data_IF_917165929261
#
_entry.id   IF_917165929261
#
_cell.length_a   1.000
_cell.length_b   1.000
_cell.length_c   1.000
_cell.angle_alpha   90.00
_cell.angle_beta   90.00
_cell.angle_gamma   90.00
#
_symmetry.space_group_name_H-M   'P 1'
#
loop_
_entity.id
_entity.type
_entity.pdbx_description
1 polymer ?
#
# COMPACT_ATOMS: atom_id res chain seq x y z
N UNK A 1 68.28 12.24 -14.42
CA UNK A 1 67.86 11.37 -13.92
C UNK A 1 67.35 10.13 -15.11
N UNK A 2 67.35 8.74 -14.08
CA UNK A 2 67.35 7.82 -15.54
C UNK A 2 66.21 6.77 -15.94
N UNK A 3 66.15 6.87 -17.47
CA UNK A 3 64.92 5.97 -17.86
C UNK A 3 65.02 4.59 -17.63
N UNK A 4 64.03 3.93 -17.17
CA UNK A 4 64.03 2.91 -16.98
C UNK A 4 62.71 2.17 -17.48
N UNK A 5 63.03 1.35 -18.70
CA UNK A 5 62.38 0.78 -19.51
C UNK A 5 61.36 -0.30 -18.92
N UNK A 6 59.70 -0.38 -19.72
CA UNK A 6 58.92 -1.40 -18.87
C UNK A 6 58.75 -1.94 -20.07
N UNK A 7 59.28 -3.33 -19.98
CA UNK A 7 59.26 -4.47 -21.10
C UNK A 7 57.95 -4.90 -21.11
N UNK A 8 57.05 -4.91 -22.16
CA UNK A 8 55.67 -5.89 -22.70
C UNK A 8 56.01 -6.98 -22.83
N UNK A 9 55.00 -7.85 -22.17
CA UNK A 9 55.03 -9.13 -22.42
C UNK A 9 53.84 -9.29 -23.17
N UNK A 10 53.74 -10.00 -24.26
CA UNK A 10 52.72 -10.57 -25.54
C UNK A 10 51.74 -11.36 -24.71
N UNK A 11 50.21 -10.83 -25.09
CA UNK A 11 49.06 -11.30 -24.98
C UNK A 11 48.97 -12.79 -25.90
N UNK A 12 48.83 -13.30 -24.44
CA UNK A 12 48.21 -15.36 -24.89
C UNK A 12 47.30 -14.47 -25.73
N UNK A 13 46.60 -15.12 -27.13
CA UNK A 13 45.60 -15.49 -27.78
C UNK A 13 44.56 -16.41 -27.49
N UNK A 14 43.58 -16.05 -26.87
CA UNK A 14 42.62 -16.98 -26.00
C UNK A 14 41.81 -17.39 -27.87
N UNK A 15 42.23 -18.51 -28.32
CA UNK A 15 40.98 -19.36 -29.18
C UNK A 15 39.83 -19.17 -28.73
N UNK A 16 38.43 -18.94 -28.93
CA UNK A 16 36.95 -18.60 -28.42
C UNK A 16 36.38 -19.66 -29.83
N UNK A 17 36.57 -21.08 -29.50
CA UNK A 17 35.48 -21.85 -30.34
C UNK A 17 34.47 -21.68 -30.04
N UNK A 18 33.50 -21.13 -31.07
CA UNK A 18 32.48 -20.46 -31.32
C UNK A 18 31.89 -22.08 -31.81
N UNK A 19 31.46 -22.60 -30.59
CA UNK A 19 30.15 -23.65 -31.23
C UNK A 19 28.90 -23.08 -31.48
N UNK A 20 28.23 -22.66 -32.84
CA UNK A 20 26.89 -22.75 -33.22
C UNK A 20 26.16 -23.83 -32.79
N UNK A 21 25.75 -23.57 -32.13
CA UNK A 21 23.96 -24.39 -31.66
C UNK A 21 23.18 -24.31 -32.52
N UNK A 22 22.74 -25.06 -33.27
CA UNK A 22 21.82 -24.94 -33.96
C UNK A 22 20.55 -25.08 -33.24
N UNK A 23 19.86 -23.85 -33.07
CA UNK A 23 18.69 -24.06 -32.71
C UNK A 23 17.66 -24.48 -33.38
N UNK A 24 17.46 -26.43 -33.49
CA UNK A 24 16.23 -26.86 -34.00
C UNK A 24 14.62 -26.33 -33.46
N UNK A 25 14.07 -25.11 -34.64
CA UNK A 25 13.04 -24.85 -34.18
C UNK A 25 11.82 -25.98 -34.45
N UNK A 26 11.84 -26.68 -33.56
CA UNK A 26 10.61 -27.91 -33.22
C UNK A 26 9.41 -27.46 -33.41
N UNK A 27 8.17 -27.65 -34.01
CA UNK A 27 7.03 -26.95 -34.03
C UNK A 27 6.26 -27.62 -33.01
N UNK A 28 5.33 -27.15 -32.19
CA UNK A 28 5.02 -27.90 -31.17
C UNK A 28 4.49 -28.75 -31.37
N UNK A 29 4.10 -30.17 -31.19
CA UNK A 29 3.93 -31.33 -31.40
C UNK A 29 2.45 -31.37 -30.66
N UNK A 30 1.75 -31.47 -31.31
CA UNK A 30 -0.26 -31.40 -30.81
C UNK A 30 -0.13 -33.17 -30.13
N UNK A 31 -0.46 -33.65 -29.39
CA UNK A 31 -1.04 -34.85 -28.90
C UNK A 31 -1.93 -34.86 -28.81
N UNK A 32 -2.40 -35.97 -29.22
CA UNK A 32 -4.14 -36.77 -29.42
C UNK A 32 -3.89 -38.13 -28.82
N UNK A 33 -4.51 -37.91 -27.59
CA UNK A 33 -5.36 -36.95 -26.67
C UNK A 33 -4.35 -35.77 -26.44
N UNK A 34 -4.95 -34.48 -25.82
CA UNK A 34 -4.44 -33.82 -25.21
C UNK A 34 -3.86 -34.16 -24.10
N UNK A 35 -2.80 -33.11 -23.76
CA UNK A 35 -2.15 -33.67 -22.46
C UNK A 35 -3.26 -33.17 -20.90
N UNK A 36 -3.68 -33.91 -20.18
CA UNK A 36 -4.70 -33.28 -19.29
C UNK A 36 -4.33 -32.29 -18.17
N UNK A 37 -3.07 -32.32 -17.93
CA UNK A 37 -2.38 -31.38 -17.54
C UNK A 37 -2.54 -30.03 -18.24
N UNK A 38 -2.25 -29.96 -19.47
CA UNK A 38 -2.09 -28.87 -20.00
C UNK A 38 -3.89 -28.31 -20.24
N UNK A 39 -4.42 -29.85 -20.23
CA UNK A 39 -6.30 -29.09 -20.13
C UNK A 39 -6.75 -28.25 -19.31
N UNK A 40 -5.99 -28.85 -18.10
CA UNK A 40 -6.26 -28.52 -17.04
C UNK A 40 -6.18 -27.03 -16.70
N UNK A 41 -4.95 -26.93 -16.90
CA UNK A 41 -3.99 -25.36 -16.94
C UNK A 41 -5.38 -24.48 -17.66
N UNK A 42 -5.39 -24.91 -19.00
CA UNK A 42 -6.33 -23.70 -19.52
C UNK A 42 -7.82 -23.25 -19.13
N UNK A 43 -7.75 -24.81 -18.43
CA UNK A 43 -8.87 -23.99 -17.22
C UNK A 43 -9.18 -23.44 -16.34
N UNK A 44 -7.96 -23.01 -15.77
CA UNK A 44 -7.57 -22.30 -14.94
C UNK A 44 -7.43 -20.72 -15.77
N UNK A 45 -7.13 -20.73 -16.62
CA UNK A 45 -6.81 -19.51 -17.42
C UNK A 45 -8.17 -18.49 -17.75
N UNK A 46 -8.72 -19.53 -17.94
CA UNK A 46 -10.10 -19.36 -18.70
C UNK A 46 -11.02 -18.34 -17.17
N UNK A 47 -10.77 -18.56 -16.09
CA UNK A 47 -11.17 -18.14 -14.92
C UNK A 47 -11.29 -16.62 -14.76
N UNK A 48 -11.93 -16.28 -14.97
CA UNK A 48 -12.28 -14.88 -15.00
C UNK A 48 -12.01 -14.41 -13.22
N UNK A 49 -11.03 -13.52 -13.15
CA UNK A 49 -10.79 -12.75 -11.87
C UNK A 49 -11.74 -11.69 -11.38
N UNK A 50 -12.39 -10.76 -12.52
CA UNK A 50 -13.26 -10.02 -12.22
C UNK A 50 -14.18 -9.96 -10.91
N UNK A 51 -14.39 -9.12 -9.92
CA UNK A 51 -15.56 -8.76 -9.38
C UNK A 51 -16.40 -7.69 -9.47
N UNK A 52 -17.25 -8.03 -10.06
CA UNK A 52 -18.76 -6.97 -9.77
C UNK A 52 -18.83 -6.59 -8.90
N UNK A 53 -18.25 -5.36 -7.99
CA UNK A 53 -18.95 -5.16 -6.63
C UNK A 53 -19.55 -4.16 -6.37
N UNK A 54 -20.58 -3.06 -7.94
CA UNK A 54 -21.17 -2.38 -7.61
C UNK A 54 -21.51 -1.42 -6.33
N UNK A 55 -20.27 -0.66 -6.31
CA UNK A 55 -19.85 -0.12 -4.97
C UNK A 55 -20.62 -0.64 -3.47
N UNK A 56 -20.70 -1.95 -3.46
CA UNK A 56 -20.75 -2.71 -2.04
C UNK A 56 -19.24 -3.42 -2.22
N UNK A 57 -18.75 -2.52 -0.82
CA UNK A 57 -17.62 -3.49 -0.68
C UNK A 57 -17.43 -4.73 0.45
N UNK A 58 -19.11 -5.57 0.54
CA UNK A 58 -19.37 -6.55 1.13
C UNK A 58 -18.87 -7.91 0.13
N UNK A 59 -19.06 -7.40 -1.39
CA UNK A 59 -19.05 -8.33 -2.36
C UNK A 59 -17.29 -8.71 -2.51
N UNK A 60 -16.46 -8.14 -1.45
CA UNK A 60 -14.87 -8.07 -2.02
C UNK A 60 -14.21 -8.58 -0.85
N UNK A 61 -14.89 -8.31 0.15
CA UNK A 61 -14.23 -8.10 1.59
C UNK A 61 -14.59 -9.60 2.04
N UNK A 62 -13.38 -10.56 2.33
CA UNK A 62 -13.36 -11.91 2.63
C UNK A 62 -14.30 -12.36 4.01
N UNK A 63 -14.58 -11.31 5.24
CA UNK A 63 -14.64 -11.20 6.11
C UNK A 63 -16.41 -9.91 6.79
N UNK A 64 -17.15 -10.43 7.59
CA UNK A 64 -18.28 -9.40 7.83
C UNK A 64 -18.37 -8.22 8.14
N UNK A 65 -18.79 -7.07 7.78
CA UNK A 65 -18.91 -6.28 7.69
C UNK A 65 -18.68 -5.65 9.64
N UNK A 66 -17.83 -5.01 10.38
CA UNK A 66 -17.85 -4.68 11.53
C UNK A 66 -18.99 -3.61 12.07
N UNK A 67 -19.85 -3.39 12.97
CA UNK A 67 -20.50 -3.05 13.53
C UNK A 67 -20.26 -1.35 14.03
N UNK A 68 -19.27 -1.19 13.82
CA UNK A 68 -18.21 0.56 14.09
C UNK A 68 -18.26 1.03 12.80
N UNK A 69 -18.45 0.33 11.49
CA UNK A 69 -17.70 0.52 10.11
C UNK A 69 -19.19 1.22 9.36
N UNK A 70 -18.83 2.55 9.44
CA UNK A 70 -19.90 3.40 8.17
C UNK A 70 -19.77 2.64 6.52
N UNK A 71 -20.84 2.18 6.11
CA UNK A 71 -20.87 2.11 4.32
C UNK A 71 -20.38 3.22 3.92
N UNK A 72 -20.69 4.76 3.90
CA UNK A 72 -20.54 5.56 3.50
C UNK A 72 -19.03 5.67 3.53
N UNK A 73 -18.09 5.21 4.74
CA UNK A 73 -17.27 5.75 4.56
C UNK A 73 -15.84 4.47 4.46
N UNK A 74 -16.60 3.44 3.30
CA UNK A 74 -16.07 2.52 2.69
C UNK A 74 -14.75 3.23 1.82
N UNK A 75 -13.91 2.59 1.84
CA UNK A 75 -12.57 2.79 0.82
C UNK A 75 -12.56 1.73 0.11
N UNK A 76 -12.63 1.56 -1.55
CA UNK A 76 -12.27 0.85 -2.55
C UNK A 76 -10.94 0.97 -3.66
N UNK A 77 -10.06 0.43 -3.52
CA UNK A 77 -8.55 0.61 -3.93
C UNK A 77 -8.63 -0.83 -5.10
N UNK A 78 -7.61 -0.25 -5.81
CA UNK A 78 -6.98 -1.46 -7.13
C UNK A 78 -6.65 -2.83 -6.30
N UNK A 79 -6.66 -2.58 -5.03
CA UNK A 79 -6.17 -4.27 -4.67
C UNK A 79 -7.18 -4.46 -2.84
N UNK A 80 -7.35 -5.68 -2.81
CA UNK A 80 -8.11 -5.92 -1.93
C UNK A 80 -7.26 -5.73 -0.03
N UNK A 81 -5.86 -5.58 -0.32
CA UNK A 81 -5.30 -4.90 1.39
C UNK A 81 -5.90 -3.52 1.36
N UNK A 82 -5.91 -2.90 0.27
CA UNK A 82 -6.32 -1.19 0.10
C UNK A 82 -8.04 -1.49 0.20
N UNK A 83 -8.29 -2.03 0.18
CA UNK A 83 -9.97 -1.97 0.39
C UNK A 83 -10.54 -1.92 2.05
N UNK A 84 -10.98 -1.28 2.05
CA UNK A 84 -11.18 -0.82 4.01
C UNK A 84 -12.59 -0.92 4.33
N UNK A 85 -12.73 -1.57 4.97
CA UNK A 85 -14.20 -0.96 6.05
C UNK A 85 -13.56 0.09 6.94
N UNK A 86 -14.08 1.33 7.45
CA UNK A 86 -14.03 2.91 8.61
C UNK A 86 -14.95 3.42 9.25
N UNK A 87 -14.77 3.35 9.95
CA UNK A 87 -15.29 4.48 11.01
C UNK A 87 -15.42 6.00 10.14
N UNK A 88 -16.61 6.90 10.35
CA UNK A 88 -16.59 8.10 10.71
C UNK A 88 -15.03 8.71 11.48
N UNK A 89 -14.18 9.28 10.79
CA UNK A 89 -13.49 10.09 11.31
C UNK A 89 -13.26 10.93 12.11
N UNK A 90 -12.45 10.84 13.89
CA UNK A 90 -12.99 11.32 14.98
C UNK A 90 -11.71 12.86 14.63
N UNK A 91 -12.08 14.26 14.18
CA UNK A 91 -11.06 14.91 14.55
C UNK A 91 -11.08 15.55 15.86
N UNK A 92 -9.64 15.50 16.02
CA UNK A 92 -8.58 16.39 17.05
C UNK A 92 -8.27 17.86 16.66
N UNK A 93 -9.15 19.11 17.33
CA UNK A 93 -8.41 19.82 16.41
C UNK A 93 -7.05 20.44 17.27
N UNK A 94 -6.82 21.32 16.73
CA UNK A 94 -5.28 21.95 16.51
C UNK A 94 -5.41 23.42 17.10
N UNK A 95 -6.77 24.16 18.10
CA UNK A 95 -7.05 26.02 17.93
C UNK A 95 -5.82 26.55 17.69
N UNK A 96 -4.85 25.91 18.48
CA UNK A 96 -3.50 27.18 18.29
C UNK A 96 -2.38 26.83 16.82
N UNK A 97 -3.11 26.42 16.23
CA UNK A 97 -2.61 25.96 14.66
C UNK A 97 -3.03 26.83 13.88
N UNK A 98 -2.72 26.89 12.54
CA UNK A 98 -3.67 27.74 11.46
C UNK A 98 -4.85 26.38 11.12
N UNK A 99 -6.09 27.55 10.30
CA UNK A 99 -7.12 26.58 10.24
C UNK A 99 -6.92 27.22 8.65
N UNK A 100 -8.21 27.04 8.31
CA UNK A 100 -9.22 27.23 7.15
C UNK A 100 -10.25 28.11 6.92
N UNK A 101 -10.43 29.27 6.16
CA UNK A 101 -11.67 29.70 5.93
C UNK A 101 -12.84 28.68 4.80
N UNK A 102 -12.92 27.57 4.84
CA UNK A 102 -13.55 27.08 4.14
C UNK A 102 -14.65 27.79 3.19
N UNK A 103 -15.71 28.45 4.20
CA UNK A 103 -16.20 29.82 3.39
C UNK A 103 -16.28 30.85 3.97
N UNK A 104 -16.47 32.34 3.45
CA UNK A 104 -16.13 33.40 3.57
C UNK A 104 -16.36 33.65 5.04
N UNK A 105 -17.40 32.62 5.61
CA UNK A 105 -18.37 32.83 7.20
C UNK A 105 -17.56 31.76 8.17
N UNK A 106 -16.85 30.59 7.66
CA UNK A 106 -16.48 29.25 8.48
C UNK A 106 -15.46 29.19 8.12
N UNK A 107 -14.63 29.66 9.56
CA UNK A 107 -13.15 28.99 9.79
C UNK A 107 -13.42 27.54 10.15
N UNK A 108 -12.41 26.73 10.07
CA UNK A 108 -12.16 25.59 10.32
C UNK A 108 -10.07 25.35 11.16
N UNK A 109 -10.38 25.10 12.20
CA UNK A 109 -8.98 24.74 12.66
C UNK A 109 -8.53 23.69 12.36
N UNK A 110 -6.93 23.55 11.43
CA UNK A 110 -6.36 22.27 11.31
C UNK A 110 -6.58 21.35 12.20
N UNK A 111 -6.16 20.00 12.49
CA UNK A 111 -6.45 18.66 12.94
C UNK A 111 -5.59 17.66 12.59
N UNK A 112 -6.20 16.76 13.74
CA UNK A 112 -5.42 15.11 13.40
C UNK A 112 -6.59 14.55 13.28
N UNK A 113 -7.02 13.79 12.10
CA UNK A 113 -8.47 12.93 12.22
C UNK A 113 -7.86 11.38 12.36
N UNK A 114 -8.73 10.78 13.19
CA UNK A 114 -8.11 9.67 13.87
C UNK A 114 -9.77 8.40 13.60
N UNK A 115 -9.35 7.67 13.04
CA UNK A 115 -10.21 6.34 12.49
C UNK A 115 -9.78 4.76 12.56
N UNK A 116 -10.77 3.39 13.15
CA UNK A 116 -10.42 2.55 12.88
C UNK A 116 -10.94 2.07 11.66
N UNK A 117 -9.88 1.30 11.19
CA UNK A 117 -10.07 0.79 9.65
C UNK A 117 -9.31 -1.31 9.88
N UNK A 118 -10.68 -1.32 9.26
CA UNK A 118 -9.74 -2.85 8.64
C UNK A 118 -9.66 -3.34 7.48
N UNK A 119 -8.72 -3.64 6.77
CA UNK A 119 -8.50 -3.90 5.48
C UNK A 119 -8.76 -5.52 4.92
N UNK A 120 -8.58 -6.02 3.64
CA UNK A 120 -9.28 -6.85 3.24
C UNK A 120 -8.56 -7.93 3.31
N UNK A 121 -6.70 -7.75 4.35
CA UNK A 121 -6.17 -8.98 5.12
C UNK A 121 -6.54 -9.32 6.50
N UNK A 122 -7.37 -8.52 7.27
CA UNK A 122 -8.33 -8.95 8.25
C UNK A 122 -7.51 -8.73 9.40
N UNK A 123 -6.39 -7.27 8.89
CA UNK A 123 -5.49 -6.48 10.04
C UNK A 123 -6.41 -5.38 10.24
N UNK A 124 -6.47 -5.42 11.71
CA UNK A 124 -7.16 -4.05 12.23
C UNK A 124 -6.11 -2.81 12.56
N UNK A 125 -6.82 -1.52 12.10
CA UNK A 125 -5.41 -0.56 12.40
C UNK A 125 -6.26 0.90 12.41
N UNK A 126 -5.81 1.90 13.15
CA UNK A 126 -5.99 3.12 13.32
C UNK A 126 -5.36 4.11 12.45
N UNK A 127 -6.19 4.28 11.81
CA UNK A 127 -5.66 5.51 11.01
C UNK A 127 -5.56 7.08 11.52
N UNK A 128 -4.49 7.23 11.09
CA UNK A 128 -4.45 9.02 11.74
C UNK A 128 -3.75 9.42 10.55
N UNK A 129 -4.27 10.61 9.93
CA UNK A 129 -4.33 11.92 9.08
C UNK A 129 -4.25 12.94 9.58
N UNK A 130 -3.80 14.13 8.98
CA UNK A 130 -3.81 15.35 9.50
C UNK A 130 -3.84 16.23 8.09
N UNK A 131 -4.99 16.57 8.38
CA UNK A 131 -5.60 18.18 7.26
C UNK A 131 -4.43 19.53 7.37
N UNK A 132 -3.70 19.28 6.68
CA UNK A 132 -2.88 20.11 6.47
C UNK A 132 -3.17 20.89 5.36
N UNK A 133 -3.07 22.35 5.15
CA UNK A 133 -3.60 22.71 3.78
C UNK A 133 -1.87 23.57 2.94
N UNK A 134 -1.87 23.20 1.95
CA UNK A 134 -0.51 23.84 1.35
C UNK A 134 -0.94 24.68 0.02
N UNK A 135 -0.20 25.55 -0.39
CA UNK A 135 -0.37 26.64 -1.35
C UNK A 135 -0.96 26.02 -2.12
N UNK A 136 -1.15 24.85 -2.64
CA UNK A 136 -1.91 24.31 -3.80
C UNK A 136 -3.11 23.74 -3.47
N UNK A 137 -3.58 23.85 -2.10
CA UNK A 137 -5.08 23.39 -1.27
C UNK A 137 -4.77 22.39 -0.21
N UNK A 138 -5.81 21.42 -0.28
CA UNK A 138 -5.90 20.66 1.00
C UNK A 138 -5.14 19.29 0.59
N UNK A 139 -3.66 19.29 1.53
CA UNK A 139 -2.94 17.76 0.61
C UNK A 139 -4.00 16.50 1.24
N UNK A 140 -3.96 15.61 0.31
CA UNK A 140 -4.06 14.38 -0.05
C UNK A 140 -3.50 13.77 1.38
N UNK A 141 -4.26 13.40 2.68
CA UNK A 141 -3.23 13.94 3.56
C UNK A 141 -2.69 12.21 3.58
N UNK A 142 -1.37 12.72 3.83
CA UNK A 142 -0.68 11.33 3.96
C UNK A 142 -1.15 10.72 5.36
N UNK A 143 -1.31 9.49 5.42
CA UNK A 143 -2.00 8.84 6.76
C UNK A 143 -0.94 8.07 7.08
N UNK A 144 -1.06 7.85 8.50
CA UNK A 144 -0.16 6.70 9.07
C UNK A 144 -0.91 5.80 9.70
N UNK A 145 -1.23 4.06 9.11
CA UNK A 145 -1.93 3.43 9.57
C UNK A 145 -1.33 2.36 10.64
N UNK A 146 -1.33 2.60 12.13
CA UNK A 146 -0.97 1.36 13.13
C UNK A 146 -2.05 0.25 13.45
N UNK A 147 -1.46 -0.52 13.66
CA UNK A 147 -1.77 -1.49 14.23
C UNK A 147 -2.51 -1.25 15.52
N UNK A 148 -3.34 -1.99 16.29
CA UNK A 148 -4.10 -1.63 17.38
C UNK A 148 -2.39 -1.63 18.58
N UNK A 149 -1.81 -2.58 18.40
CA UNK A 149 -0.62 -2.35 19.76
C UNK A 149 -0.11 -1.35 19.24
N UNK A 150 0.83 -0.65 18.21
CA UNK A 150 1.00 0.25 17.81
C UNK A 150 0.07 1.42 18.40
N UNK A 151 -0.96 1.64 18.49
CA UNK A 151 -1.45 2.79 18.18
C UNK A 151 -1.81 2.40 19.88
N UNK A 152 -1.70 1.53 20.90
CA UNK A 152 -1.40 2.13 22.09
C UNK A 152 -0.51 2.10 22.92
N UNK A 153 0.71 2.17 22.23
CA UNK A 153 1.86 2.80 22.62
C UNK A 153 1.70 4.07 22.41
N UNK A 154 1.23 4.36 21.12
CA UNK A 154 1.38 5.97 21.12
C UNK A 154 0.41 6.54 21.89
N UNK A 155 -0.86 5.70 22.49
CA UNK A 155 -1.33 6.39 23.67
C UNK A 155 -1.10 7.17 25.28
N UNK A 156 -0.06 5.57 25.17
CA UNK A 156 0.98 5.77 26.33
C UNK A 156 2.06 6.53 26.11
N UNK A 157 2.60 7.14 24.69
CA UNK A 157 3.46 8.24 24.42
C UNK A 157 2.59 9.21 24.74
N UNK A 158 1.75 9.57 24.52
CA UNK A 158 1.03 11.04 24.53
C UNK A 158 0.39 11.26 25.69
N UNK A 159 0.13 10.38 26.44
CA UNK A 159 -0.18 10.59 28.16
C UNK A 159 0.42 10.71 28.92
N UNK A 160 2.21 10.03 28.88
CA UNK A 160 3.38 10.49 29.38
C UNK A 160 3.82 11.84 28.92
N UNK A 161 3.77 12.23 27.88
CA UNK A 161 3.89 13.69 27.24
C UNK A 161 2.68 14.54 27.87
N UNK A 162 1.37 14.66 28.38
CA UNK A 162 0.89 15.22 28.77
C UNK A 162 1.12 15.44 30.59
N UNK A 163 1.12 14.23 31.26
CA UNK A 163 1.85 14.46 32.37
C UNK A 163 3.35 14.96 32.74
N UNK A 164 4.20 15.73 31.99
CA UNK A 164 5.44 16.23 32.13
C UNK A 164 4.42 18.00 32.11
N UNK A 165 3.16 18.10 32.08
CA UNK A 165 2.88 19.36 31.96
C UNK A 165 2.21 19.09 33.24
N UNK A 166 2.43 18.71 34.30
CA UNK A 166 1.02 18.53 35.13
C UNK A 166 0.12 18.54 35.11
N UNK A 167 -0.42 17.93 33.68
CA UNK A 167 -1.87 17.29 33.55
C UNK A 167 -2.48 15.76 34.18
N UNK A 168 -2.29 15.98 35.72
CA UNK A 168 -3.27 14.18 35.60
C UNK A 168 -4.39 14.24 34.85
N UNK A 169 -4.63 13.27 33.93
CA UNK A 169 -6.19 13.04 33.51
C UNK A 169 -7.34 12.48 34.62
#
# INVERSE_FOLDING_TARGET
>A
MTATSKRRTPAKKTVVRSTTSEVVDLEPVALDPPDPALARWEELLDRSTIVFHDGDIEKIMPFPRPAWSDPDEDLFASSLPCCLYRAVPVKVPATRHSGDGKHPTVWESAGVYVQPAIGGTDVPVVRISFSDKTDKGWNNSPYMALTVTEATYLIEVLRAAVDLFGGSA
#
